data_IF_704698544671
#
_entry.id   IF_704698544671
#
_cell.length_a   1.000
_cell.length_b   1.000
_cell.length_c   1.000
_cell.angle_alpha   90.00
_cell.angle_beta   90.00
_cell.angle_gamma   90.00
#
_symmetry.space_group_name_H-M   'P 1'
#
loop_
_entity.id
_entity.type
_entity.pdbx_description
1 polymer ?
#
# COMPACT_ATOMS: atom_id res chain seq x y z
N UNK A 1 29.65 1.52 7.85
CA UNK A 1 30.56 3.10 8.63
C UNK A 1 30.43 4.16 7.92
N UNK A 2 30.31 5.12 8.44
CA UNK A 2 29.82 6.87 7.88
C UNK A 2 31.46 7.09 8.19
N UNK A 3 32.36 7.15 8.12
CA UNK A 3 33.55 7.98 7.75
C UNK A 3 33.41 8.93 6.63
N UNK A 4 33.62 8.77 5.56
CA UNK A 4 33.35 9.52 4.65
C UNK A 4 32.61 10.83 4.50
N UNK A 5 31.07 10.56 4.97
CA UNK A 5 30.30 11.47 5.32
C UNK A 5 30.60 12.20 6.83
N UNK A 6 31.52 11.62 7.92
CA UNK A 6 31.97 12.68 9.17
C UNK A 6 33.04 13.39 8.27
N UNK A 7 33.54 12.77 7.27
CA UNK A 7 35.50 13.71 6.65
C UNK A 7 34.75 14.76 5.73
N UNK A 8 33.52 14.74 4.93
CA UNK A 8 32.69 15.51 3.96
C UNK A 8 32.24 16.32 5.35
N UNK A 9 31.52 16.22 5.99
CA UNK A 9 30.99 17.15 7.28
C UNK A 9 31.89 18.08 7.43
N UNK A 10 32.86 17.53 8.13
CA UNK A 10 33.86 18.68 9.03
C UNK A 10 35.21 19.22 7.90
N UNK A 11 34.74 19.28 6.30
CA UNK A 11 35.51 19.32 5.40
C UNK A 11 35.67 21.48 5.68
N UNK A 12 34.69 21.97 6.10
CA UNK A 12 34.67 23.36 6.32
C UNK A 12 34.54 23.64 7.49
N UNK A 13 35.11 23.36 8.21
CA UNK A 13 35.08 23.43 9.36
C UNK A 13 36.96 23.95 9.89
N UNK A 14 36.71 24.65 11.78
CA UNK A 14 38.04 24.72 11.85
C UNK A 14 38.31 24.97 13.38
N UNK A 15 39.57 25.16 13.79
CA UNK A 15 39.36 25.33 15.60
C UNK A 15 38.21 25.54 16.52
N UNK A 16 37.20 26.60 15.88
CA UNK A 16 36.23 27.20 16.70
C UNK A 16 36.75 28.58 17.54
N UNK A 17 37.82 29.01 17.06
CA UNK A 17 38.83 30.18 17.98
C UNK A 17 38.87 31.26 16.57
N UNK A 18 37.57 32.05 16.23
CA UNK A 18 37.31 33.15 15.43
C UNK A 18 38.60 33.87 14.68
N UNK A 19 39.78 33.04 14.22
CA UNK A 19 41.21 33.70 13.73
C UNK A 19 41.67 32.98 12.78
N UNK A 20 41.26 32.40 11.97
CA UNK A 20 41.92 31.21 11.07
C UNK A 20 43.40 31.72 10.94
N UNK A 21 43.59 32.63 10.67
CA UNK A 21 45.14 32.82 10.21
C UNK A 21 45.90 32.42 11.04
N UNK A 22 45.72 33.08 12.67
CA UNK A 22 45.90 33.05 14.01
C UNK A 22 46.43 31.53 14.47
N UNK A 23 45.73 30.88 14.40
CA UNK A 23 45.37 29.16 14.65
C UNK A 23 46.14 28.48 13.39
N UNK A 24 46.22 28.90 12.24
CA UNK A 24 47.58 28.19 11.59
C UNK A 24 48.80 28.47 11.01
N UNK A 25 49.12 29.67 12.16
CA UNK A 25 50.34 30.16 12.38
C UNK A 25 51.01 29.44 13.47
N UNK A 26 50.31 29.05 15.03
CA UNK A 26 50.20 28.77 15.95
C UNK A 26 50.23 27.17 15.97
N UNK A 27 49.02 26.69 15.32
CA UNK A 27 48.68 24.81 15.26
C UNK A 27 48.98 24.41 14.13
N UNK A 28 48.35 23.23 13.82
CA UNK A 28 48.57 22.73 12.79
C UNK A 28 47.47 22.94 11.90
N UNK A 29 47.60 22.67 10.38
CA UNK A 29 46.37 22.93 9.91
C UNK A 29 45.05 22.14 10.50
N UNK A 30 43.61 22.72 10.42
CA UNK A 30 42.42 21.58 11.04
C UNK A 30 42.45 20.33 10.30
N UNK A 31 42.59 20.60 9.04
CA UNK A 31 42.17 19.74 7.70
C UNK A 31 42.79 18.40 8.06
N UNK A 32 44.44 18.53 9.01
CA UNK A 32 45.16 17.58 9.11
C UNK A 32 45.25 17.35 10.58
N UNK A 33 44.67 17.76 11.46
CA UNK A 33 44.95 17.55 12.90
C UNK A 33 44.02 16.32 13.54
N UNK A 34 44.43 15.88 14.98
CA UNK A 34 43.99 15.21 15.31
C UNK A 34 42.58 15.43 15.90
N UNK A 35 41.99 16.86 15.92
CA UNK A 35 40.69 16.96 16.56
C UNK A 35 39.80 16.60 15.50
N UNK A 36 39.95 17.08 14.20
CA UNK A 36 39.36 16.69 13.38
C UNK A 36 39.26 15.28 13.04
N UNK A 37 40.13 14.60 13.13
CA UNK A 37 39.88 12.80 13.20
C UNK A 37 38.91 12.77 13.80
N UNK A 38 39.18 12.88 15.53
CA UNK A 38 38.43 12.68 16.44
C UNK A 38 36.95 13.16 16.38
N UNK A 39 36.64 13.95 15.72
CA UNK A 39 35.18 14.95 15.57
C UNK A 39 34.54 13.96 14.39
N UNK A 40 35.32 13.26 13.24
CA UNK A 40 35.02 12.53 12.44
C UNK A 40 34.54 11.00 13.33
N UNK A 41 35.62 10.61 13.88
CA UNK A 41 35.63 9.76 14.66
C UNK A 41 33.98 9.45 15.72
N UNK A 42 34.00 10.18 16.35
CA UNK A 42 32.36 10.35 17.28
C UNK A 42 31.49 10.08 15.78
N UNK A 43 31.23 10.46 15.01
CA UNK A 43 30.18 10.56 14.26
C UNK A 43 30.27 9.23 13.09
N UNK A 44 31.09 8.53 13.38
CA UNK A 44 31.44 7.15 12.41
C UNK A 44 30.50 6.16 12.87
N UNK A 45 29.66 5.53 14.70
CA UNK A 45 28.87 4.80 14.97
C UNK A 45 28.00 5.94 15.90
N UNK A 46 26.52 5.28 15.54
CA UNK A 46 25.31 5.38 16.19
C UNK A 46 25.99 5.04 17.64
N UNK A 47 25.72 6.37 18.89
CA UNK A 47 25.78 5.82 20.02
C UNK A 47 25.22 4.64 20.68
N UNK A 48 24.17 4.08 19.94
CA UNK A 48 23.09 3.05 20.47
C UNK A 48 23.90 1.84 19.81
N UNK A 49 24.53 1.58 18.97
CA UNK A 49 25.90 0.42 18.23
C UNK A 49 26.74 -0.08 19.28
N UNK A 50 26.04 -1.24 19.99
CA UNK A 50 27.49 -1.58 20.64
C UNK A 50 28.62 -1.97 19.81
N UNK A 51 28.62 -2.64 18.69
CA UNK A 51 29.56 -3.46 18.22
C UNK A 51 30.37 -2.76 17.37
N UNK A 52 29.78 -1.93 16.96
CA UNK A 52 30.39 -0.67 15.43
C UNK A 52 31.60 0.59 16.89
N UNK A 53 31.53 0.41 18.18
CA UNK A 53 31.66 1.35 19.13
C UNK A 53 32.75 0.71 19.53
N UNK A 54 32.36 -0.43 19.67
CA UNK A 54 33.70 -1.29 20.14
C UNK A 54 34.57 -1.83 19.11
N UNK A 55 34.57 -1.83 17.96
CA UNK A 55 35.80 -2.31 16.73
C UNK A 55 36.39 -0.85 16.62
N UNK A 56 35.44 0.23 16.65
CA UNK A 56 35.89 1.64 16.23
C UNK A 56 37.39 1.73 17.65
N UNK A 57 36.50 1.46 18.69
CA UNK A 57 37.85 1.90 20.49
C UNK A 57 38.78 0.40 19.76
N UNK A 58 38.93 -0.45 19.21
CA UNK A 58 39.64 -1.92 19.28
C UNK A 58 40.93 -1.39 17.96
N UNK A 59 40.46 -0.36 17.34
CA UNK A 59 41.57 -0.05 16.32
C UNK A 59 41.76 1.29 15.91
N UNK A 60 41.47 1.93 16.76
CA UNK A 60 41.86 3.72 16.93
C UNK A 60 42.95 3.83 16.75
N UNK A 61 44.36 3.50 16.86
CA UNK A 61 45.66 3.36 16.44
C UNK A 61 45.66 3.45 15.23
N UNK A 62 44.86 2.09 14.50
CA UNK A 62 45.08 2.39 13.14
C UNK A 62 44.20 3.34 12.29
N UNK A 63 43.61 3.92 13.07
CA UNK A 63 42.79 5.40 12.03
C UNK A 63 43.75 6.27 12.16
N UNK A 64 44.67 6.56 13.43
CA UNK A 64 45.71 7.40 13.64
C UNK A 64 46.46 7.05 12.49
N UNK A 65 47.33 6.45 12.50
CA UNK A 65 47.99 5.69 12.14
C UNK A 65 48.17 6.07 10.34
N UNK A 66 46.53 5.12 9.93
CA UNK A 66 46.32 5.60 8.58
C UNK A 66 46.26 7.62 8.09
N UNK A 67 45.76 8.27 9.42
CA UNK A 67 45.27 9.70 9.60
C UNK A 67 46.49 10.79 8.83
N UNK A 68 47.65 10.06 9.95
CA UNK A 68 48.50 11.17 10.00
C UNK A 68 49.59 10.36 9.36
N UNK A 69 49.97 9.13 8.66
CA UNK A 69 51.24 8.44 8.23
C UNK A 69 51.20 7.78 6.94
N UNK A 70 49.80 7.47 6.40
CA UNK A 70 49.11 6.82 5.26
C UNK A 70 48.45 7.34 4.41
N UNK A 71 47.70 7.66 4.93
CA UNK A 71 46.55 8.69 4.01
C UNK A 71 47.26 9.49 2.35
N UNK A 72 48.32 10.15 2.19
CA UNK A 72 48.81 10.72 1.22
C UNK A 72 49.20 8.74 0.12
N UNK A 73 49.52 8.46 1.02
CA UNK A 73 50.02 7.17 0.28
C UNK A 73 48.76 6.11 -0.28
N UNK A 74 47.73 5.81 0.53
CA UNK A 74 46.45 4.93 0.67
C UNK A 74 45.76 5.98 1.04
N UNK A 75 44.95 6.59 -0.16
CA UNK A 75 43.61 8.14 0.38
C UNK A 75 42.50 7.30 0.53
N UNK A 76 41.87 5.66 0.22
CA UNK A 76 40.99 5.06 0.37
C UNK A 76 41.30 4.59 1.66
N UNK A 77 40.53 4.54 2.81
CA UNK A 77 40.25 4.32 3.89
C UNK A 77 39.70 2.83 4.29
N UNK A 78 38.69 2.51 3.49
CA UNK A 78 38.68 1.52 3.16
C UNK A 78 39.18 0.41 2.74
N UNK A 79 39.67 0.51 1.50
CA UNK A 79 40.54 -0.23 0.90
C UNK A 79 42.03 -0.79 2.02
N UNK A 80 42.60 0.59 2.61
CA UNK A 80 43.60 0.01 2.95
C UNK A 80 43.64 -0.67 4.54
N UNK A 81 42.28 0.00 5.21
CA UNK A 81 41.64 -0.78 7.04
C UNK A 81 41.32 -1.92 6.88
N UNK A 82 40.09 -1.68 6.20
CA UNK A 82 39.25 -3.09 6.06
C UNK A 82 39.87 -4.04 5.20
N UNK A 83 40.33 -4.14 3.79
CA UNK A 83 40.35 -4.99 3.12
C UNK A 83 42.25 -5.58 3.31
N UNK A 84 42.71 -4.41 3.33
CA UNK A 84 44.34 -4.59 3.50
C UNK A 84 44.75 -4.90 4.79
N UNK A 85 44.29 -4.12 5.75
CA UNK A 85 45.26 -4.12 7.25
C UNK A 85 44.63 -5.14 7.91
N UNK A 86 43.08 -5.11 8.42
CA UNK A 86 42.29 -6.05 9.27
C UNK A 86 41.65 -7.09 8.97
N UNK A 87 41.62 -7.64 6.95
CA UNK A 87 41.39 -8.16 6.36
C UNK A 87 39.60 -9.08 7.03
N UNK A 88 38.95 -8.40 7.33
CA UNK A 88 37.34 -8.17 7.65
C UNK A 88 36.75 -7.84 6.12
N UNK A 89 36.87 -7.19 5.67
CA UNK A 89 36.26 -6.86 4.03
C UNK A 89 36.54 -7.51 2.86
N UNK A 90 36.07 -7.26 1.79
CA UNK A 90 36.19 -7.98 0.49
C UNK A 90 36.10 -6.53 -0.17
N UNK A 91 37.14 -7.01 -1.45
CA UNK A 91 36.82 -5.68 -2.43
C UNK A 91 35.07 -5.84 -2.86
N UNK A 92 34.67 -5.02 -3.85
CA UNK A 92 32.84 -4.88 -4.08
C UNK A 92 33.64 -6.06 -5.35
N UNK A 93 32.26 -7.03 -5.60
CA UNK A 93 32.11 -8.06 -6.32
C UNK A 93 33.22 -9.27 -5.71
N UNK A 94 33.13 -9.24 -4.17
CA UNK A 94 34.29 -10.51 -4.36
C UNK A 94 33.46 -11.08 -2.97
N UNK A 95 33.59 -12.21 -2.59
CA UNK A 95 32.62 -12.62 -1.61
C UNK A 95 33.95 -14.13 -0.59
N UNK A 96 33.20 -14.42 0.62
CA UNK A 96 34.08 -15.69 1.21
C UNK A 96 35.57 -14.75 1.90
N UNK A 97 36.26 -16.24 2.59
CA UNK A 97 37.58 -16.17 3.15
C UNK A 97 38.56 -15.20 2.35
N UNK A 98 38.72 -15.81 1.04
CA UNK A 98 39.75 -15.75 0.16
C UNK A 98 39.29 -14.84 -0.86
N UNK A 99 38.03 -13.80 -0.37
CA UNK A 99 37.96 -13.23 -1.52
C UNK A 99 37.93 -13.61 -2.98
N UNK A 100 36.97 -14.55 -3.19
CA UNK A 100 36.39 -14.90 -4.48
C UNK A 100 35.71 -14.25 -5.48
N UNK A 101 35.81 -13.93 -6.69
CA UNK A 101 35.17 -13.18 -7.14
C UNK A 101 33.82 -13.47 -7.52
N UNK A 102 32.54 -12.73 -7.72
CA UNK A 102 31.57 -12.86 -7.77
C UNK A 102 31.02 -13.12 -9.37
N UNK A 103 30.08 -13.90 -9.61
CA UNK A 103 29.75 -14.07 -11.30
C UNK A 103 29.25 -12.24 -11.79
N UNK A 104 29.86 -12.01 -12.56
CA UNK A 104 29.73 -10.91 -13.52
C UNK A 104 30.74 -9.98 -12.69
N UNK A 105 31.39 -10.55 -11.63
CA UNK A 105 32.61 -9.47 -11.22
C UNK A 105 31.88 -8.19 -10.46
N UNK A 106 32.85 -7.13 -9.89
CA UNK A 106 32.52 -6.07 -9.05
C UNK A 106 31.46 -5.17 -9.79
N UNK A 107 31.29 -4.67 -11.35
CA UNK A 107 30.83 -3.73 -12.04
C UNK A 107 29.15 -4.22 -11.74
N UNK A 108 28.99 -5.67 -12.38
CA UNK A 108 27.72 -5.94 -12.38
C UNK A 108 27.80 -7.54 -11.61
N UNK A 109 27.56 -7.99 -10.67
CA UNK A 109 27.75 -8.86 -9.84
C UNK A 109 26.13 -9.49 -10.51
N UNK A 110 26.51 -10.59 -10.60
CA UNK A 110 25.14 -11.79 -10.38
C UNK A 110 24.73 -11.32 -12.49
N UNK A 111 25.23 -10.35 -13.48
CA UNK A 111 25.28 -10.33 -14.43
C UNK A 111 24.49 -8.89 -14.35
N UNK A 112 24.69 -8.16 -13.37
CA UNK A 112 23.49 -6.84 -12.85
C UNK A 112 21.68 -7.27 -12.97
N UNK A 113 21.80 -8.54 -12.94
CA UNK A 113 20.10 -8.92 -12.55
C UNK A 113 20.25 -10.12 -11.41
N UNK A 114 20.96 -9.39 -10.12
CA UNK A 114 20.87 -10.05 -8.58
C UNK A 114 22.01 -9.42 -8.31
N UNK A 115 21.54 -10.16 -6.78
CA UNK A 115 22.62 -9.91 -5.87
C UNK A 115 23.19 -11.01 -5.27
N UNK A 116 24.97 -10.95 -5.14
CA UNK A 116 25.52 -11.87 -5.22
C UNK A 116 25.73 -12.03 -3.55
N UNK A 117 25.59 -13.67 -2.92
CA UNK A 117 25.58 -13.58 -1.71
C UNK A 117 27.47 -13.84 -1.03
N UNK A 118 27.13 -12.82 0.23
CA UNK A 118 28.75 -12.19 0.30
C UNK A 118 29.32 -11.39 -0.07
N UNK A 119 28.60 -10.43 -1.14
CA UNK A 119 29.29 -9.69 -1.88
C UNK A 119 29.85 -8.01 -0.89
N UNK A 120 31.00 -8.11 -1.05
CA UNK A 120 32.15 -7.51 -0.11
C UNK A 120 32.33 -7.86 1.04
N UNK A 121 32.07 -8.88 1.54
CA UNK A 121 31.93 -9.26 2.80
C UNK A 121 33.15 -10.89 2.70
N UNK A 122 33.73 -10.98 4.00
CA UNK A 122 34.42 -12.54 3.98
C UNK A 122 33.39 -13.50 4.09
N UNK A 123 32.20 -13.64 4.48
CA UNK A 123 31.64 -14.17 4.38
C UNK A 123 30.73 -15.02 2.81
N UNK A 124 29.56 -15.69 3.11
CA UNK A 124 29.27 -16.21 1.82
C UNK A 124 29.33 -16.82 1.19
N UNK A 125 28.39 -17.26 -0.01
CA UNK A 125 28.83 -18.55 -0.72
C UNK A 125 28.83 -18.27 -1.86
N UNK A 126 28.44 -16.64 -2.88
CA UNK A 126 28.61 -16.07 -4.01
C UNK A 126 27.40 -16.31 -4.64
N UNK A 127 26.47 -16.94 -4.15
CA UNK A 127 25.21 -18.03 -5.16
C UNK A 127 24.37 -16.62 -5.46
N UNK A 128 23.89 -16.53 -6.68
CA UNK A 128 23.32 -14.83 -7.01
C UNK A 128 21.49 -15.55 -6.51
N UNK A 129 21.10 -14.17 -6.12
CA UNK A 129 19.63 -14.16 -5.81
C UNK A 129 19.13 -13.34 -6.44
N UNK A 130 18.36 -13.98 -7.69
CA UNK A 130 17.96 -12.51 -8.72
C UNK A 130 17.25 -11.77 -8.97
N UNK A 131 17.17 -10.55 -9.61
CA UNK A 131 16.13 -9.76 -9.43
C UNK A 131 14.88 -10.22 -9.96
N UNK A 132 13.42 -9.61 -9.91
CA UNK A 132 11.96 -10.24 -10.58
C UNK A 132 12.08 -10.05 -11.81
N UNK A 133 11.56 -11.19 -12.19
CA UNK A 133 11.61 -11.32 -13.96
C UNK A 133 12.83 -12.43 -14.88
N UNK A 134 14.23 -12.44 -13.75
CA UNK A 134 15.24 -13.41 -14.00
C UNK A 134 15.39 -14.45 -12.86
N UNK A 135 15.92 -15.66 -13.24
CA UNK A 135 15.94 -16.88 -12.79
C UNK A 135 17.64 -17.37 -13.06
N UNK A 136 17.27 -18.62 -12.74
CA UNK A 136 18.82 -19.59 -13.13
C UNK A 136 20.19 -19.43 -11.78
N UNK A 137 20.85 -20.22 -11.84
CA UNK A 137 22.11 -19.55 -11.65
C UNK A 137 22.84 -18.51 -11.58
N UNK A 138 23.26 -17.81 -12.74
CA UNK A 138 23.65 -16.41 -13.23
C UNK A 138 22.50 -15.14 -13.67
N UNK A 139 21.07 -15.79 -13.36
CA UNK A 139 20.08 -14.54 -13.39
C UNK A 139 20.42 -14.30 -14.76
N UNK A 140 20.53 -14.69 -15.80
CA UNK A 140 20.38 -14.73 -17.43
C UNK A 140 19.32 -15.27 -17.90
N UNK A 141 18.79 -16.25 -17.19
CA UNK A 141 17.43 -16.65 -17.98
C UNK A 141 16.09 -15.66 -17.33
N UNK A 142 14.82 -15.96 -17.96
CA UNK A 142 13.62 -14.94 -18.01
C UNK A 142 12.89 -15.97 -16.71
N UNK A 143 12.22 -15.45 -15.48
CA UNK A 143 11.27 -16.06 -14.97
C UNK A 143 9.93 -16.75 -15.64
N UNK A 144 9.17 -17.39 -15.30
CA UNK A 144 7.77 -17.30 -16.13
C UNK A 144 7.26 -15.74 -15.88
N UNK A 145 6.23 -15.71 -16.94
CA UNK A 145 5.54 -14.23 -17.04
C UNK A 145 6.66 -13.23 -18.13
N UNK A 146 7.63 -13.75 -18.15
CA UNK A 146 8.93 -12.92 -18.68
C UNK A 146 9.54 -13.60 -19.63
N UNK A 147 9.75 -13.36 -21.01
CA UNK A 147 10.24 -13.53 -22.13
C UNK A 147 11.37 -12.37 -22.58
N UNK A 148 12.89 -13.21 -22.60
CA UNK A 148 13.92 -12.72 -23.30
C UNK A 148 14.13 -11.73 -25.04
N UNK A 149 14.25 -10.59 -24.76
CA UNK A 149 14.30 -9.80 -25.99
C UNK A 149 15.47 -9.65 -26.67
N UNK A 150 16.70 -9.60 -26.11
CA UNK A 150 18.01 -9.81 -26.11
C UNK A 150 18.72 -10.69 -25.38
N UNK A 151 19.53 -11.78 -25.43
CA UNK A 151 20.64 -12.74 -24.38
C UNK A 151 21.75 -12.64 -25.38
N UNK A 152 23.00 -12.82 -24.55
CA UNK A 152 24.38 -13.51 -24.96
C UNK A 152 24.93 -13.80 -23.25
N UNK A 153 25.90 -14.52 -23.56
CA UNK A 153 26.56 -15.33 -22.22
C UNK A 153 26.78 -14.17 -21.48
N UNK A 154 26.76 -13.14 -20.86
CA UNK A 154 26.97 -12.29 -20.09
C UNK A 154 25.48 -10.86 -19.88
N UNK A 155 24.08 -11.20 -19.95
CA UNK A 155 23.74 -9.87 -20.49
C UNK A 155 21.88 -10.92 -20.88
N UNK A 156 21.24 -10.87 -20.13
CA UNK A 156 20.08 -10.88 -20.83
C UNK A 156 18.90 -9.49 -20.30
N UNK A 157 18.08 -9.31 -20.96
CA UNK A 157 16.92 -8.11 -21.18
C UNK A 157 15.73 -9.02 -20.95
N UNK A 158 15.10 -9.28 -19.91
CA UNK A 158 13.96 -10.06 -19.59
C UNK A 158 12.86 -8.96 -19.52
N UNK A 159 11.68 -9.03 -20.41
CA UNK A 159 10.51 -8.38 -20.54
C UNK A 159 9.33 -8.96 -19.75
N UNK A 160 8.24 -8.29 -19.30
CA UNK A 160 7.42 -9.29 -18.88
C UNK A 160 6.28 -9.16 -20.08
N UNK A 161 5.14 -10.55 -20.04
CA UNK A 161 4.80 -11.07 -21.44
C UNK A 161 3.53 -10.06 -21.41
N UNK A 162 2.48 -10.32 -22.17
CA UNK A 162 0.66 -9.89 -21.51
C UNK A 162 0.33 -10.44 -20.69
N UNK A 163 -0.66 -9.35 -20.28
CA UNK A 163 -1.44 -9.97 -18.92
C UNK A 163 -2.03 -11.19 -19.26
N UNK A 164 -2.70 -11.54 -20.35
CA UNK A 164 -2.98 -12.85 -20.86
C UNK A 164 -2.31 -13.88 -20.86
N UNK A 165 -0.67 -14.14 -20.51
CA UNK A 165 -0.02 -15.28 -20.74
C UNK A 165 0.34 -15.70 -20.02
N UNK A 166 0.66 -17.03 -19.75
CA UNK A 166 1.34 -17.70 -18.65
C UNK A 166 2.83 -17.31 -18.80
N UNK A 167 3.06 -17.99 -19.95
CA UNK A 167 4.35 -17.95 -20.26
C UNK A 167 4.56 -17.49 -22.02
N UNK A 168 5.43 -16.80 -22.74
CA UNK A 168 5.42 -15.86 -23.97
C UNK A 168 7.05 -16.27 -24.80
N UNK A 169 7.07 -15.62 -25.95
CA UNK A 169 7.81 -15.28 -26.48
C UNK A 169 8.17 -14.03 -27.16
N UNK A 170 7.25 -13.08 -26.93
CA UNK A 170 7.12 -11.71 -26.94
C UNK A 170 5.96 -11.29 -26.31
N UNK A 171 6.01 -9.54 -26.31
CA UNK A 171 5.19 -8.66 -25.28
C UNK A 171 3.10 -8.58 -25.36
N UNK A 172 2.97 -9.81 -26.95
CA UNK A 172 1.72 -9.13 -27.14
C UNK A 172 0.96 -10.69 -27.09
N UNK A 173 -0.32 -10.30 -27.24
CA UNK A 173 -1.30 -11.51 -26.46
C UNK A 173 -1.18 -12.62 -27.47
N UNK A 174 -0.51 -12.32 -28.67
CA UNK A 174 -0.56 -13.02 -30.17
C UNK A 174 0.55 -13.99 -29.75
N UNK A 175 1.65 -13.43 -29.01
CA UNK A 175 3.25 -14.47 -28.50
C UNK A 175 2.99 -15.27 -27.31
N UNK A 176 1.62 -15.49 -26.89
CA UNK A 176 1.29 -16.87 -25.85
C UNK A 176 2.11 -17.82 -26.29
N UNK A 177 2.38 -18.50 -25.15
CA UNK A 177 2.60 -19.92 -25.56
C UNK A 177 1.15 -20.60 -25.36
N UNK A 178 0.85 -20.18 -24.06
CA UNK A 178 -0.42 -20.77 -23.07
C UNK A 178 -1.43 -19.40 -22.70
N UNK A 179 -2.64 -19.35 -22.84
CA UNK A 179 -3.22 -18.48 -22.56
C UNK A 179 -3.75 -18.59 -21.05
N UNK A 180 -3.66 -17.90 -20.24
CA UNK A 180 -3.69 -17.65 -18.63
C UNK A 180 -5.02 -17.90 -18.48
N UNK A 181 -5.92 -18.94 -17.01
CA UNK A 181 -7.41 -18.83 -16.99
C UNK A 181 -8.20 -17.66 -17.26
N UNK A 182 -9.11 -17.70 -17.54
CA UNK A 182 -9.88 -16.11 -18.20
C UNK A 182 -9.79 -15.56 -19.15
N UNK A 183 -9.07 -16.32 -20.12
CA UNK A 183 -8.60 -16.12 -21.53
C UNK A 183 -8.62 -17.52 -22.04
N UNK A 184 -9.06 -17.18 -23.49
CA UNK A 184 -9.07 -18.07 -24.68
C UNK A 184 -8.20 -17.64 -26.07
N UNK A 185 -7.80 -18.32 -26.29
CA UNK A 185 -7.38 -18.52 -27.96
C UNK A 185 -8.45 -18.17 -28.65
N UNK A 186 -8.05 -16.91 -29.83
CA UNK A 186 -9.22 -16.76 -31.18
C UNK A 186 -8.52 -17.39 -32.42
N UNK A 187 -9.33 -17.10 -33.61
CA UNK A 187 -8.34 -17.87 -34.39
C UNK A 187 -7.30 -17.38 -34.81
N UNK A 188 -6.54 -16.15 -34.70
CA UNK A 188 -5.70 -15.71 -34.98
C UNK A 188 -4.11 -16.12 -34.26
N UNK A 189 -4.72 -16.61 -33.27
CA UNK A 189 -3.68 -17.63 -31.84
C UNK A 189 -3.76 -16.30 -30.74
N UNK A 190 -4.49 -15.40 -30.64
CA UNK A 190 -4.39 -14.43 -29.89
C UNK A 190 -5.35 -15.05 -28.32
N UNK A 191 -4.44 -14.74 -27.61
CA UNK A 191 -5.31 -14.36 -26.44
C UNK A 191 -6.06 -13.76 -26.09
N UNK A 192 -7.77 -14.02 -25.96
CA UNK A 192 -8.22 -13.09 -25.86
C UNK A 192 -9.33 -12.84 -24.44
N UNK A 193 -9.48 -12.19 -23.81
CA UNK A 193 -10.62 -11.93 -22.40
C UNK A 193 -12.20 -13.06 -22.60
N UNK A 194 -12.02 -14.03 -22.22
CA UNK A 194 -13.44 -14.38 -21.92
C UNK A 194 -14.64 -14.05 -21.43
N UNK A 195 -15.61 -13.49 -21.89
CA UNK A 195 -16.82 -12.79 -21.54
C UNK A 195 -17.90 -13.71 -20.64
N UNK A 196 -17.35 -14.30 -19.01
CA UNK A 196 -18.80 -14.53 -18.65
C UNK A 196 -19.73 -14.05 -18.53
N UNK A 197 -19.79 -13.06 -18.65
CA UNK A 197 -21.31 -12.82 -18.25
C UNK A 197 -21.97 -12.79 -19.71
N UNK A 198 -21.81 -13.20 -20.92
CA UNK A 198 -22.52 -13.61 -21.92
C UNK A 198 -22.52 -15.42 -22.08
N UNK A 199 -21.77 -16.15 -20.99
CA UNK A 199 -22.18 -17.36 -21.57
C UNK A 199 -23.46 -18.11 -21.11
N UNK A 200 -24.08 -18.88 -21.40
CA UNK A 200 -25.56 -19.30 -21.08
C UNK A 200 -26.16 -19.56 -19.64
N UNK A 201 -24.98 -19.94 -18.77
CA UNK A 201 -25.29 -20.05 -17.38
C UNK A 201 -24.85 -18.53 -16.82
N UNK A 202 -25.66 -17.88 -15.93
CA UNK A 202 -25.21 -16.40 -15.97
C UNK A 202 -24.46 -16.93 -13.88
N UNK A 203 -23.16 -16.17 -14.30
CA UNK A 203 -22.13 -16.70 -13.19
C UNK A 203 -22.77 -16.27 -11.77
N UNK A 204 -23.73 -15.06 -12.13
CA UNK A 204 -23.61 -14.28 -10.69
C UNK A 204 -25.02 -14.51 -10.29
N UNK A 205 -25.48 -14.32 -8.76
CA UNK A 205 -27.10 -15.08 -8.37
C UNK A 205 -27.83 -13.76 -8.56
N UNK A 206 -29.11 -14.14 -8.51
CA UNK A 206 -30.22 -13.66 -8.76
C UNK A 206 -30.39 -11.53 -8.59
N UNK A 207 -29.40 -11.40 -7.35
CA UNK A 207 -29.89 -10.07 -7.00
C UNK A 207 -28.46 -9.26 -7.27
N UNK A 208 -27.56 -9.71 -8.56
CA UNK A 208 -26.15 -9.24 -8.83
C UNK A 208 -26.36 -9.28 -9.90
N UNK A 209 -25.36 -8.12 -10.93
CA UNK A 209 -25.31 -8.33 -12.22
C UNK A 209 -24.01 -8.33 -12.54
N UNK A 210 -23.69 -9.32 -13.48
CA UNK A 210 -22.00 -9.46 -14.10
C UNK A 210 -21.45 -8.44 -14.59
N UNK A 211 -19.96 -7.79 -14.27
CA UNK A 211 -19.19 -7.17 -15.30
C UNK A 211 -18.21 -7.95 -15.57
N UNK A 212 -17.97 -7.64 -16.39
CA UNK A 212 -16.76 -8.33 -17.16
C UNK A 212 -16.04 -7.61 -17.10
N UNK A 213 -14.59 -7.94 -16.42
CA UNK A 213 -13.03 -7.64 -16.37
C UNK A 213 -12.33 -8.61 -16.98
N UNK A 214 -11.02 -7.64 -17.17
CA UNK A 214 -9.79 -8.50 -18.01
C UNK A 214 -9.33 -9.32 -16.95
N UNK A 215 -9.58 -10.53 -17.91
CA UNK A 215 -8.92 -12.29 -17.19
C UNK A 215 -9.78 -12.65 -16.28
N UNK A 216 -11.33 -12.12 -15.55
CA UNK A 216 -12.66 -12.40 -14.88
C UNK A 216 -13.83 -12.06 -14.84
N UNK A 217 -13.88 -11.88 -14.01
CA UNK A 217 -15.96 -11.25 -13.97
C UNK A 217 -16.24 -10.92 -12.65
N UNK A 218 -16.69 -9.91 -12.55
CA UNK A 218 -17.07 -9.27 -10.86
C UNK A 218 -18.93 -9.26 -11.07
N UNK A 219 -19.29 -10.05 -9.70
CA UNK A 219 -20.82 -9.75 -9.37
C UNK A 219 -21.09 -8.64 -8.59
N UNK A 220 -21.70 -7.50 -9.07
CA UNK A 220 -22.02 -6.37 -8.10
C UNK A 220 -23.46 -6.62 -7.76
N UNK A 221 -24.09 -6.01 -6.74
CA UNK A 221 -25.28 -5.75 -6.42
C UNK A 221 -26.30 -5.01 -6.83
N UNK A 222 -27.73 -5.20 -7.05
CA UNK A 222 -28.37 -4.44 -8.18
C UNK A 222 -28.89 -3.39 -6.73
N UNK A 223 -29.14 -2.23 -7.63
CA UNK A 223 -29.87 -1.12 -6.47
C UNK A 223 -30.90 -1.62 -6.17
N UNK A 224 -30.94 -1.04 -4.75
CA UNK A 224 -31.88 -1.52 -3.96
C UNK A 224 -33.46 -1.80 -3.99
N UNK A 225 -33.78 -1.18 -4.92
CA UNK A 225 -35.27 -0.86 -5.77
C UNK A 225 -35.65 -1.84 -6.82
N UNK A 226 -34.67 -2.87 -6.77
CA UNK A 226 -34.39 -3.79 -8.28
C UNK A 226 -34.58 -5.52 -7.02
N UNK A 227 -35.31 -6.15 -7.47
CA UNK A 227 -35.83 -7.78 -7.48
C UNK A 227 -34.74 -8.26 -8.75
N UNK A 228 -33.19 -8.18 -8.64
CA UNK A 228 -32.98 -8.77 -10.33
C UNK A 228 -32.32 -7.04 -11.10
N UNK A 229 -31.50 -7.36 -11.45
CA UNK A 229 -31.07 -6.49 -12.52
C UNK A 229 -30.11 -6.89 -13.39
N UNK A 230 -29.98 -5.98 -15.03
CA UNK A 230 -29.08 -6.54 -15.77
C UNK A 230 -27.62 -5.42 -15.23
N UNK A 231 -27.46 -4.67 -15.47
CA UNK A 231 -26.68 -3.39 -15.35
C UNK A 231 -26.98 -2.29 -13.75
N UNK A 232 -25.78 -1.55 -13.40
CA UNK A 232 -25.93 -0.53 -12.55
C UNK A 232 -27.04 0.30 -12.52
N UNK A 233 -27.84 0.61 -11.59
CA UNK A 233 -28.61 1.61 -11.63
C UNK A 233 -29.72 1.10 -11.28
N UNK A 234 -30.77 2.50 -10.95
CA UNK A 234 -32.40 2.11 -10.99
C UNK A 234 -33.08 1.41 -11.94
N UNK A 235 -32.37 1.94 -13.12
CA UNK A 235 -33.16 1.90 -14.30
C UNK A 235 -32.77 0.74 -15.54
N UNK A 236 -31.48 -0.21 -14.83
CA UNK A 236 -31.62 -1.36 -15.24
C UNK A 236 -32.11 -2.32 -14.46
N UNK A 237 -32.56 -2.29 -13.69
CA UNK A 237 -33.81 -3.32 -12.71
C UNK A 237 -34.63 -4.37 -13.89
N UNK A 238 -34.82 -5.46 -13.32
CA UNK A 238 -35.11 -6.29 -14.29
C UNK A 238 -36.48 -6.40 -13.46
N UNK A 239 -37.08 -6.15 -12.22
CA UNK A 239 -38.09 -5.67 -11.81
C UNK A 239 -38.18 -5.23 -10.61
N UNK A 240 -39.04 -3.96 -10.28
CA UNK A 240 -39.13 -3.17 -8.88
C UNK A 240 -38.89 -4.33 -7.60
N UNK A 241 -38.30 -4.16 -6.93
CA UNK A 241 -38.24 -4.98 -5.21
C UNK A 241 -39.49 -4.36 -4.74
N UNK A 242 -40.03 -4.98 -3.63
CA UNK A 242 -41.45 -5.06 -2.60
C UNK A 242 -41.53 -3.28 -2.47
N UNK A 243 -41.95 -2.60 -2.22
CA UNK A 243 -42.24 -1.24 -1.62
C UNK A 243 -41.59 -0.41 -2.81
N UNK A 244 -41.41 -0.12 -4.18
CA UNK A 244 -40.66 0.45 -5.28
C UNK A 244 -41.67 -0.15 -6.58
N UNK A 245 -41.94 1.28 -7.19
CA UNK A 245 -43.04 1.25 -7.99
C UNK A 245 -41.82 1.78 -9.84
N UNK A 246 -42.11 1.68 -10.90
CA UNK A 246 -41.45 1.69 -11.64
C UNK A 246 -42.30 3.03 -12.45
N UNK A 247 -41.41 4.29 -12.52
CA UNK A 247 -41.44 5.59 -12.48
C UNK A 247 -40.49 6.00 -13.73
N UNK A 248 -40.76 6.74 -15.00
CA UNK A 248 -40.24 6.88 -16.03
C UNK A 248 -38.92 5.96 -16.49
N UNK A 249 -39.17 4.35 -16.08
CA UNK A 249 -37.86 3.04 -16.56
C UNK A 249 -37.03 3.18 -15.77
N UNK A 250 -37.66 4.14 -13.90
CA UNK A 250 -36.66 3.37 -12.92
C UNK A 250 -37.74 3.12 -11.59
N UNK A 251 -36.83 2.10 -11.05
CA UNK A 251 -37.32 2.16 -9.49
C UNK A 251 -37.58 2.87 -8.59
N UNK A 252 -38.70 3.47 -8.37
CA UNK A 252 -38.73 4.61 -6.91
C UNK A 252 -39.59 4.10 -6.08
N UNK A 253 -39.17 4.08 -5.02
CA UNK A 253 -39.87 3.82 -3.77
C UNK A 253 -41.23 4.69 -3.44
N UNK A 254 -42.33 3.30 -3.17
CA UNK A 254 -43.51 3.96 -2.92
C UNK A 254 -43.60 4.73 -1.85
N UNK A 255 -43.25 5.98 -1.88
CA UNK A 255 -43.47 7.33 -0.66
C UNK A 255 -44.86 6.52 -0.46
N UNK A 256 -45.06 6.21 1.35
CA UNK A 256 -46.20 6.09 1.81
C UNK A 256 -47.23 7.57 1.95
N UNK A 257 -46.54 8.76 0.72
CA UNK A 257 -47.51 9.62 1.20
C UNK A 257 -48.96 9.97 0.44
N UNK A 258 -49.56 9.11 0.08
CA UNK A 258 -50.98 8.65 -0.97
C UNK A 258 -51.82 8.41 0.06
N UNK A 259 -51.23 7.59 1.81
CA UNK A 259 -52.05 7.64 2.58
C UNK A 259 -52.75 8.49 3.85
N UNK A 260 -52.64 9.65 3.19
CA UNK A 260 -53.45 10.64 3.33
C UNK A 260 -54.73 11.71 2.92
N UNK A 261 -54.92 11.25 2.01
CA UNK A 261 -55.93 11.63 1.37
C UNK A 261 -57.73 11.56 2.22
N UNK A 262 -57.37 10.57 3.02
CA UNK A 262 -59.02 10.60 3.47
C UNK A 262 -59.22 10.32 5.05
N UNK A 263 -58.49 11.56 5.79
CA UNK A 263 -58.53 11.74 6.98
C UNK A 263 -59.24 13.03 7.08
N UNK A 264 -60.63 12.33 6.99
CA UNK A 264 -61.76 14.04 6.57
C UNK A 264 -61.51 13.89 8.44
N UNK A 265 -61.34 15.26 8.85
CA UNK A 265 -61.57 14.99 10.46
C UNK A 265 -63.28 15.52 10.69
N UNK A 266 -63.76 14.79 10.71
CA UNK A 266 -65.66 15.44 11.35
C UNK A 266 -65.36 16.12 12.45
N UNK A 267 -65.69 17.47 12.81
CA UNK A 267 -65.59 18.24 13.89
C UNK A 267 -67.22 18.06 14.35
N UNK A 268 -67.56 17.44 15.09
CA UNK A 268 -69.03 17.22 16.04
C UNK A 268 -68.82 18.49 16.80
N UNK A 269 -69.27 19.54 17.06
CA UNK A 269 -69.33 20.18 18.24
C UNK A 269 -70.56 20.08 19.33
N UNK A 270 -70.01 19.36 20.33
CA UNK A 270 -71.22 19.40 20.92
C UNK A 270 -71.18 20.06 22.51
N UNK A 271 -72.17 21.36 22.17
CA UNK A 271 -72.74 22.29 23.46
C UNK A 271 -72.62 21.68 24.80
N UNK A 272 -71.94 22.28 25.71
CA UNK A 272 -72.49 22.53 27.11
C UNK A 272 -72.65 23.53 27.70
N UNK A 273 -73.57 23.52 28.22
CA UNK A 273 -74.31 24.38 29.16
C UNK A 273 -73.96 24.58 30.59
N UNK A 274 -73.07 24.78 31.61
CA UNK A 274 -73.16 25.37 32.74
C UNK A 274 -73.60 26.62 33.19
N UNK A 275 -74.01 26.61 33.96
CA UNK A 275 -74.56 28.14 34.77
C UNK A 275 -73.82 29.43 33.95
N UNK A 276 -75.03 29.43 32.97
CA UNK A 276 -74.65 30.62 32.43
C UNK A 276 -73.57 31.42 32.02
N UNK A 277 -72.49 30.46 31.38
CA UNK A 277 -71.22 31.14 31.05
C UNK A 277 -71.16 30.45 29.36
N UNK A 278 -71.24 30.74 28.22
CA UNK A 278 -70.68 30.29 26.89
C UNK A 278 -69.55 29.81 27.15
N UNK A 279 -68.69 28.81 27.11
CA UNK A 279 -66.92 28.38 27.05
C UNK A 279 -67.10 27.30 25.95
N UNK A 280 -66.57 27.81 24.64
CA UNK A 280 -66.09 26.84 23.99
C UNK A 280 -65.10 25.67 24.05
N UNK A 281 -65.09 24.33 24.27
CA UNK A 281 -63.87 23.52 24.94
C UNK A 281 -63.52 22.88 23.77
N UNK A 282 -63.01 22.74 23.02
CA UNK A 282 -62.21 21.93 21.91
C UNK A 282 -61.50 20.40 22.58
N UNK A 283 -62.53 19.39 22.64
CA UNK A 283 -62.10 17.92 23.43
C UNK A 283 -62.08 17.22 21.73
N UNK A 284 -60.20 17.39 21.53
CA UNK A 284 -59.58 16.66 20.36
C UNK A 284 -59.14 15.17 21.45
N UNK A 285 -60.17 13.97 20.74
CA UNK A 285 -59.49 12.53 21.11
C UNK A 285 -58.81 12.13 20.08
N UNK A 286 -57.63 11.35 20.63
CA UNK A 286 -56.65 11.84 19.54
C UNK A 286 -56.32 9.93 18.78
N UNK A 287 -55.38 9.68 18.18
CA UNK A 287 -53.81 9.66 19.12
C UNK A 287 -52.68 10.43 17.90
N UNK A 288 -52.13 11.08 19.33
CA UNK A 288 -50.63 11.45 19.59
C UNK A 288 -50.20 12.59 18.29
N UNK A 289 -50.04 13.69 18.56
CA UNK A 289 -49.39 14.75 17.99
C UNK A 289 -48.06 14.21 19.12
N UNK A 290 -47.21 13.89 18.24
CA UNK A 290 -45.66 14.17 18.41
C UNK A 290 -44.82 14.47 17.66
N UNK A 291 -44.30 15.79 17.30
CA UNK A 291 -43.43 15.72 16.82
C UNK A 291 -42.11 15.64 16.90
N UNK A 292 -41.89 14.77 16.27
CA UNK A 292 -40.18 14.66 15.86
C UNK A 292 -39.71 15.35 15.18
N UNK A 293 -38.81 16.26 15.97
CA UNK A 293 -37.73 17.18 14.66
C UNK A 293 -36.27 15.88 14.89
N UNK A 294 -36.39 15.25 13.51
CA UNK A 294 -35.04 14.93 13.36
C UNK A 294 -33.88 15.93 12.53
N UNK A 295 -33.07 15.83 13.50
CA UNK A 295 -31.80 16.63 13.03
C UNK A 295 -30.60 15.78 12.80
N UNK A 296 -29.86 15.59 12.01
CA UNK A 296 -28.92 14.60 11.55
C UNK A 296 -27.78 15.42 12.54
N UNK A 297 -26.97 14.72 13.56
CA UNK A 297 -25.87 14.93 13.29
C UNK A 297 -24.96 13.49 14.40
N UNK A 298 -24.41 12.81 13.56
CA UNK A 298 -23.16 11.79 13.75
C UNK A 298 -23.24 10.85 15.05
N UNK A 299 -23.05 9.71 14.54
CA UNK A 299 -22.59 8.24 15.19
C UNK A 299 -22.67 8.76 16.61
N UNK A 300 -24.28 8.10 17.53
CA UNK A 300 -23.92 6.73 18.15
C UNK A 300 -25.60 6.97 18.89
N UNK A 301 -26.32 5.99 19.19
CA UNK A 301 -27.57 5.69 19.93
C UNK A 301 -27.21 5.89 20.85
N UNK A 302 -27.82 6.65 21.96
CA UNK A 302 -28.01 6.65 23.62
C UNK A 302 -29.32 7.73 23.33
N UNK A 303 -30.69 7.25 23.69
CA UNK A 303 -32.02 7.62 24.32
C UNK A 303 -31.95 7.24 25.43
N UNK A 304 -31.40 9.03 26.43
CA UNK A 304 -31.86 8.66 27.86
C UNK A 304 -33.59 10.05 28.00
N UNK A 305 -33.83 9.00 28.79
CA UNK A 305 -34.92 9.22 29.51
C UNK A 305 -34.31 10.08 30.97
N UNK A 306 -35.00 10.98 30.98
CA UNK A 306 -35.66 11.85 32.21
C UNK A 306 -37.12 12.98 32.12
N UNK A 307 -37.59 12.40 33.02
CA UNK A 307 -38.37 11.93 34.40
C UNK A 307 -39.44 11.78 34.25
N UNK A 308 -40.15 10.78 34.62
CA UNK A 308 -40.72 10.30 36.24
C UNK A 308 -41.68 9.17 36.90
N UNK A 309 -41.24 8.45 37.37
CA UNK A 309 -42.07 7.16 37.86
C UNK A 309 -42.88 6.29 36.86
N UNK A 310 -41.80 5.61 36.07
CA UNK A 310 -41.95 4.03 36.24
C UNK A 310 -41.40 2.52 35.73
N UNK A 311 -40.18 1.86 36.33
CA UNK A 311 -39.55 1.20 35.75
C UNK A 311 -40.16 0.73 34.82
N UNK A 312 -40.33 0.15 33.83
CA UNK A 312 -40.49 -1.16 32.78
C UNK A 312 -39.45 -1.16 31.90
N UNK A 313 -38.91 -2.26 31.71
CA UNK A 313 -37.81 -2.77 30.98
C UNK A 313 -38.83 -3.19 29.49
N UNK A 314 -38.51 -2.82 28.74
CA UNK A 314 -39.04 -3.31 27.54
C UNK A 314 -37.92 -3.97 26.61
N UNK A 315 -38.41 -5.39 26.64
CA UNK A 315 -37.51 -6.43 25.90
C UNK A 315 -38.99 -6.36 24.69
N UNK A 316 -38.26 -6.63 23.49
CA UNK A 316 -38.44 -6.87 22.04
C UNK A 316 -40.00 -6.48 21.92
N UNK A 317 -40.23 -5.57 20.66
CA UNK A 317 -41.78 -5.48 19.92
C UNK A 317 -40.77 -5.13 18.88
N UNK A 318 -40.97 -6.69 17.54
CA UNK A 318 -41.05 -6.45 16.08
C UNK A 318 -42.63 -6.11 15.81
N UNK A 319 -42.34 -5.29 15.11
CA UNK A 319 -43.63 -4.59 14.11
C UNK A 319 -43.75 -5.47 12.57
N UNK A 320 -44.42 -6.25 12.74
CA UNK A 320 -44.78 -6.93 11.75
C UNK A 320 -46.17 -5.78 11.33
N UNK A 321 -46.30 -5.47 10.46
CA UNK A 321 -47.16 -5.49 9.63
C UNK A 321 -48.17 -6.81 9.23
N UNK A 322 -49.60 -6.80 9.45
CA UNK A 322 -50.13 -7.43 8.52
C UNK A 322 -51.66 -6.20 7.61
#
# INVERSE_FOLDING_TARGET
>A
MHFSQGFEKTANYNFGGGNTEWEERKLSKYESSEIRLMEILEGVCYSSSFECNHMLEENEEHFETWWFKRKTKHPDLFKWFCIETIKVCCPKGSFGPDCNTCVGGADRPCHGNGKCDGDGTRAGNGKCSCDKGYEGEFCLDCSDGYFSTLRNDTFSLCKECHESCVSCNGGTNQDCKECRNGWEEDQEGACIDVNECTKDSAPCKDNQYCLNTDGSFSCKACNIGCSGCKGPGADSCLTCADGYKEEEGTCKGITYLHAHKHCVIYLICVCVVSHGRTLMAIIGVGPYTFSWLCRYVSNWKQCVLKNSRSVLRLKEALCACV
#
